data_IF_046841311083
#
_entry.id   IF_046841311083
#
_cell.length_a   1.000
_cell.length_b   1.000
_cell.length_c   1.000
_cell.angle_alpha   90.00
_cell.angle_beta   90.00
_cell.angle_gamma   90.00
#
_symmetry.space_group_name_H-M   'P 1'
#
loop_
_entity.id
_entity.type
_entity.pdbx_description
1 polymer ?
#
# COMPACT_ATOMS: atom_id res chain seq x y z
N UNK A 1 11.18 -1.60 47.85
CA UNK A 1 11.02 -0.10 47.84
C UNK A 1 11.15 0.60 46.32
N UNK A 2 10.02 1.06 45.48
CA UNK A 2 9.88 1.01 44.37
C UNK A 2 10.00 2.17 44.24
N UNK A 3 11.25 2.85 43.16
CA UNK A 3 10.84 3.64 42.25
C UNK A 3 12.06 4.11 41.14
N UNK A 4 12.14 4.15 39.59
CA UNK A 4 11.15 4.79 38.68
C UNK A 4 12.03 4.59 37.38
N UNK A 5 11.71 3.94 36.18
CA UNK A 5 10.88 4.27 35.40
C UNK A 5 12.03 5.22 34.41
N UNK A 6 12.93 4.76 33.23
CA UNK A 6 12.80 5.84 32.04
C UNK A 6 12.44 4.17 31.12
N UNK A 7 11.28 4.56 30.99
CA UNK A 7 10.22 3.82 29.71
C UNK A 7 10.68 4.13 28.36
N UNK A 8 11.78 3.97 27.99
CA UNK A 8 12.05 4.24 26.49
C UNK A 8 11.45 3.60 25.43
N UNK A 9 9.95 3.97 25.56
CA UNK A 9 9.46 3.06 24.07
C UNK A 9 9.79 4.00 22.73
N UNK A 10 11.01 3.75 22.48
CA UNK A 10 11.51 4.01 21.56
C UNK A 10 10.29 3.17 20.38
N UNK A 11 9.38 3.79 19.62
CA UNK A 11 8.75 3.30 18.51
C UNK A 11 9.28 2.48 17.64
N UNK A 12 9.65 1.37 18.51
CA UNK A 12 10.12 0.06 16.87
C UNK A 12 8.55 0.04 16.40
N UNK A 13 7.72 0.34 15.63
CA UNK A 13 6.63 -0.30 14.91
C UNK A 13 7.17 -1.64 13.87
N UNK A 14 6.62 -2.50 14.91
CA UNK A 14 7.45 -3.86 14.78
C UNK A 14 7.58 -4.77 13.45
N UNK A 15 8.26 -4.64 12.68
CA UNK A 15 8.43 -5.62 11.71
C UNK A 15 8.99 -6.95 11.99
N UNK A 16 8.32 -8.10 12.61
CA UNK A 16 7.79 -9.74 12.59
C UNK A 16 6.67 -9.54 12.45
N UNK A 17 6.41 -9.85 10.86
CA UNK A 17 5.25 -10.93 10.35
C UNK A 17 5.22 -10.68 8.91
N UNK A 18 5.78 -12.02 8.84
CA UNK A 18 5.83 -13.00 7.31
C UNK A 18 4.40 -13.25 6.62
N UNK A 19 3.87 -12.83 5.77
CA UNK A 19 2.69 -13.18 5.14
C UNK A 19 1.26 -12.03 5.41
N UNK A 20 1.81 -10.81 5.28
CA UNK A 20 1.04 -10.13 4.28
C UNK A 20 1.11 -9.56 2.95
N UNK A 21 1.11 -9.96 1.96
CA UNK A 21 0.84 -8.89 0.81
C UNK A 21 0.60 -7.81 0.99
N UNK A 22 1.65 -6.56 0.87
CA UNK A 22 1.74 -5.07 1.54
C UNK A 22 0.38 -4.56 0.55
N UNK A 23 -0.89 -4.63 1.19
CA UNK A 23 -2.21 -4.46 0.36
C UNK A 23 -1.90 -2.76 0.15
N UNK A 24 -1.42 -1.87 0.83
CA UNK A 24 -1.05 -0.65 0.88
C UNK A 24 0.21 -0.32 -0.36
N UNK A 25 1.27 -1.32 -0.50
CA UNK A 25 2.02 -1.26 -1.36
C UNK A 25 1.76 -1.70 -2.87
N UNK A 26 2.30 -0.60 -3.77
CA UNK A 26 2.38 -0.96 -5.51
C UNK A 26 2.97 -2.17 -5.60
N UNK A 27 2.50 -2.67 -6.46
CA UNK A 27 3.43 -4.34 -7.07
C UNK A 27 4.61 -4.03 -8.12
N UNK A 28 4.27 -2.80 -8.35
CA UNK A 28 5.34 -3.02 -9.48
C UNK A 28 6.22 -1.39 -9.13
N UNK A 29 6.48 -0.67 -8.00
CA UNK A 29 7.52 0.38 -7.80
C UNK A 29 7.90 -0.25 -6.28
N UNK A 30 6.99 -1.12 -5.56
CA UNK A 30 6.62 -1.23 -4.10
C UNK A 30 6.58 0.22 -3.40
N UNK A 31 6.11 1.49 -3.98
CA UNK A 31 5.81 2.24 -2.96
C UNK A 31 4.19 2.39 -2.59
N UNK A 32 3.89 3.57 -1.98
CA UNK A 32 2.59 3.58 -1.85
C UNK A 32 1.24 3.46 -2.61
N UNK A 33 0.42 2.25 -2.70
CA UNK A 33 -0.23 2.52 -3.67
C UNK A 33 -1.45 3.60 -4.10
N UNK A 34 -1.80 3.98 -2.35
CA UNK A 34 -2.84 5.46 -1.80
C UNK A 34 -4.28 4.59 -2.26
N UNK A 35 -4.23 3.36 -2.26
CA UNK A 35 -5.77 2.46 -2.10
C UNK A 35 -6.74 3.26 -0.74
N UNK A 36 -7.94 4.19 -1.18
CA UNK A 36 -8.72 4.72 -0.25
C UNK A 36 -9.24 3.42 0.78
N UNK A 37 -9.58 2.32 0.12
CA UNK A 37 -10.07 1.10 0.96
C UNK A 37 -9.16 0.87 2.30
N UNK A 38 -8.12 0.19 1.95
CA UNK A 38 -6.97 -0.18 2.69
C UNK A 38 -7.02 1.41 4.27
N UNK A 39 -6.94 2.67 3.33
CA UNK A 39 -7.00 3.37 4.05
C UNK A 39 -8.49 3.71 5.16
N UNK A 40 -9.22 2.79 4.97
CA UNK A 40 -10.88 2.87 5.87
C UNK A 40 -11.56 3.86 5.27
N UNK A 41 -11.05 4.16 3.79
CA UNK A 41 -11.72 5.24 3.13
C UNK A 41 -13.37 4.67 2.21
N UNK A 42 -14.28 5.50 2.19
CA UNK A 42 -15.16 5.28 0.71
C UNK A 42 -14.27 4.82 -0.60
N UNK A 43 -14.61 3.68 -1.37
CA UNK A 43 -14.03 3.89 -2.87
C UNK A 43 -14.20 4.60 -3.55
N UNK A 44 -15.38 5.83 -3.60
CA UNK A 44 -15.51 6.75 -3.86
C UNK A 44 -14.36 7.80 -4.22
N UNK A 45 -13.75 7.74 -2.99
CA UNK A 45 -12.71 8.92 -2.64
C UNK A 45 -11.21 8.33 -2.88
N UNK A 46 -11.21 7.09 -3.54
CA UNK A 46 -10.19 6.54 -4.20
C UNK A 46 -9.37 7.00 -5.57
N UNK A 47 -8.76 7.64 -5.52
CA UNK A 47 -7.61 8.05 -7.08
C UNK A 47 -7.86 7.30 -7.92
N UNK A 48 -8.19 5.90 -8.23
CA UNK A 48 -8.15 4.90 -9.40
C UNK A 48 -9.48 5.22 -9.73
N UNK A 49 -10.54 5.70 -8.89
CA UNK A 49 -12.12 5.92 -9.82
C UNK A 49 -12.17 7.12 -10.11
N UNK A 50 -11.60 7.87 -9.52
CA UNK A 50 -10.86 9.36 -10.88
C UNK A 50 -10.04 9.35 -12.22
N UNK A 51 -9.67 8.17 -12.43
CA UNK A 51 -8.49 7.94 -13.41
C UNK A 51 -8.48 6.70 -14.34
N UNK A 52 -8.52 7.12 -15.59
CA UNK A 52 -8.65 6.03 -16.38
C UNK A 52 -7.13 5.49 -16.49
N UNK A 53 -6.87 3.90 -16.28
CA UNK A 53 -5.69 3.31 -16.23
C UNK A 53 -5.85 2.56 -17.01
N UNK A 54 -4.60 2.74 -17.46
CA UNK A 54 -4.34 1.71 -19.17
C UNK A 54 -4.13 0.31 -18.60
N UNK A 55 -4.83 -0.45 -19.69
CA UNK A 55 -4.54 -1.67 -20.16
C UNK A 55 -3.51 -2.42 -19.69
N UNK A 56 -2.98 -1.99 -20.57
CA UNK A 56 -1.56 -2.32 -20.73
C UNK A 56 -0.32 -1.85 -19.11
N UNK A 57 -1.16 -0.76 -18.59
CA UNK A 57 -0.55 -1.09 -17.19
C UNK A 57 -0.62 -2.34 -16.29
N UNK A 58 -2.30 -2.31 -16.30
CA UNK A 58 -2.42 -3.29 -15.72
C UNK A 58 -2.30 -4.95 -15.96
N UNK A 59 -2.65 -5.32 -17.39
CA UNK A 59 -0.99 -6.41 -17.36
C UNK A 59 0.04 -5.69 -17.19
N UNK A 60 0.94 -5.60 -16.89
CA UNK A 60 2.23 -5.38 -16.02
C UNK A 60 2.29 -5.54 -14.90
N UNK A 61 0.96 -5.56 -14.04
CA UNK A 61 0.88 -6.20 -12.69
C UNK A 61 0.84 -7.84 -12.91
N UNK A 62 1.44 -8.31 -12.09
CA UNK A 62 1.69 -9.90 -11.95
C UNK A 62 0.84 -10.70 -11.88
N UNK A 63 0.72 -11.51 -12.16
CA UNK A 63 -1.00 -12.59 -12.23
C UNK A 63 -1.42 -12.63 -10.96
N UNK A 64 -0.66 -13.58 -10.08
CA UNK A 64 -0.78 -13.42 -8.60
C UNK A 64 -1.02 -12.15 -7.70
N UNK A 65 -1.20 -11.10 -7.97
CA UNK A 65 -1.56 -9.90 -7.59
C UNK A 65 -2.39 -8.96 -8.10
N UNK A 66 -3.03 -9.28 -9.58
CA UNK A 66 -4.12 -8.61 -9.94
C UNK A 66 -5.44 -8.98 -9.37
N UNK A 67 -6.33 -7.72 -9.23
CA UNK A 67 -7.48 -7.84 -7.89
C UNK A 67 -6.90 -8.13 -6.91
N UNK A 68 -5.90 -7.98 -6.35
CA UNK A 68 -5.54 -8.09 -4.95
C UNK A 68 -4.97 -6.63 -4.34
N UNK A 69 -4.21 -6.29 -4.87
CA UNK A 69 -3.36 -5.04 -4.38
C UNK A 69 -3.17 -3.84 -5.67
N UNK A 70 -3.91 -2.80 -5.27
CA UNK A 70 -3.65 -1.16 -6.23
C UNK A 70 -2.69 -1.43 -6.35
N UNK A 71 -2.37 -0.54 -7.90
CA UNK A 71 -0.42 0.08 -8.14
C UNK A 71 -1.32 1.39 -7.34
N UNK A 72 -0.11 2.38 -7.61
CA UNK A 72 0.02 3.57 -7.22
C UNK A 72 0.01 4.60 -8.37
N UNK A 73 -1.23 6.20 -8.21
CA UNK A 73 -1.16 6.74 -9.34
C UNK A 73 0.25 7.32 -10.69
N UNK A 74 1.26 6.92 -9.54
CA UNK A 74 2.85 7.30 -10.68
C UNK A 74 2.64 6.03 -11.88
N UNK A 75 2.54 4.75 -11.26
CA UNK A 75 3.14 3.51 -12.02
C UNK A 75 1.66 3.45 -13.00
N UNK A 76 0.64 3.73 -12.65
CA UNK A 76 -0.90 4.49 -13.36
C UNK A 76 -0.83 5.33 -14.62
N UNK A 77 0.55 6.12 -14.51
CA UNK A 77 0.45 7.18 -15.33
C UNK A 77 1.69 6.89 -16.28
N UNK A 78 2.60 5.72 -16.04
CA UNK A 78 3.82 5.37 -17.08
C UNK A 78 4.63 5.57 -16.28
N UNK A 79 5.29 6.34 -15.21
CA UNK A 79 6.19 5.86 -14.06
C UNK A 79 6.58 4.78 -14.01
N UNK A 80 8.12 4.84 -14.32
CA UNK A 80 8.94 3.43 -13.88
C UNK A 80 9.36 3.58 -12.57
#
# INVERSE_FOLDING_TARGET
>A
MMTDKTNDLSGDTGRMSSDNTDRDCCPLCGGPNGCAIEAGREVESCWCMRRAIGEDVLASVPLSLRGRTCICPACAAGGK
#
